data_IF_067660036155
#
_entry.id   IF_067660036155
#
_cell.length_a   1.000
_cell.length_b   1.000
_cell.length_c   1.000
_cell.angle_alpha   90.00
_cell.angle_beta   90.00
_cell.angle_gamma   90.00
#
_symmetry.space_group_name_H-M   'P 1'
#
loop_
_entity.id
_entity.type
_entity.pdbx_description
1 polymer ?
#
# COMPACT_ATOMS: atom_id res chain seq x y z
N UNK A 1 36.08 -27.40 17.74
CA UNK A 1 36.29 -25.84 18.43
C UNK A 1 36.44 -24.77 17.22
N UNK A 2 37.55 -24.86 16.26
CA UNK A 2 37.52 -23.59 15.71
C UNK A 2 36.64 -23.98 14.35
N UNK A 3 36.19 -24.81 13.89
CA UNK A 3 35.18 -24.46 12.65
C UNK A 3 33.64 -23.93 13.30
N UNK A 4 33.39 -24.18 14.31
CA UNK A 4 31.58 -24.21 14.78
C UNK A 4 31.87 -22.28 14.90
N UNK A 5 32.86 -21.56 15.36
CA UNK A 5 32.83 -20.28 15.43
C UNK A 5 32.49 -19.95 14.01
N UNK A 6 33.48 -20.14 12.89
CA UNK A 6 33.17 -19.77 11.87
C UNK A 6 31.95 -19.63 10.85
N UNK A 7 31.34 -21.31 11.42
CA UNK A 7 30.03 -21.26 10.64
C UNK A 7 28.75 -20.71 11.58
N UNK A 8 28.73 -20.51 13.15
CA UNK A 8 27.93 -19.43 13.50
C UNK A 8 27.91 -18.19 13.07
N UNK A 9 29.43 -17.27 12.62
CA UNK A 9 29.60 -16.31 12.06
C UNK A 9 28.74 -16.33 10.97
N UNK A 10 29.46 -17.08 9.99
CA UNK A 10 28.80 -17.20 8.79
C UNK A 10 27.09 -16.96 8.51
N UNK A 11 27.01 -17.54 9.48
CA UNK A 11 25.13 -17.79 9.70
C UNK A 11 24.44 -16.16 10.10
N UNK A 12 25.38 -15.65 11.05
CA UNK A 12 24.74 -14.36 11.51
C UNK A 12 25.02 -13.42 10.24
N UNK A 13 25.99 -13.82 9.24
CA UNK A 13 26.09 -12.94 8.23
C UNK A 13 25.27 -12.98 7.13
N UNK A 14 24.95 -14.52 7.24
CA UNK A 14 23.41 -14.63 5.81
C UNK A 14 22.43 -14.69 6.35
N UNK A 15 22.26 -14.16 7.40
CA UNK A 15 20.46 -13.30 8.45
C UNK A 15 20.63 -12.30 7.57
N UNK A 16 22.21 -11.34 8.31
CA UNK A 16 21.68 -10.01 7.74
C UNK A 16 21.54 -9.68 6.52
N UNK A 17 22.36 -10.51 5.54
CA UNK A 17 22.29 -10.49 4.15
C UNK A 17 20.96 -10.69 3.25
N UNK A 18 20.40 -11.96 3.91
CA UNK A 18 19.02 -12.38 3.60
C UNK A 18 18.16 -11.06 3.92
N UNK A 19 18.17 -10.63 4.87
CA UNK A 19 17.26 -9.44 5.70
C UNK A 19 17.48 -8.16 4.81
N UNK A 20 18.73 -7.89 4.44
CA UNK A 20 19.13 -6.68 3.14
C UNK A 20 18.26 -6.94 1.52
N UNK A 21 18.64 -8.05 1.47
CA UNK A 21 17.60 -8.66 0.25
C UNK A 21 16.18 -8.70 0.23
N UNK A 22 15.67 -8.97 1.18
CA UNK A 22 14.34 -9.15 1.05
C UNK A 22 14.06 -7.51 1.56
N UNK A 23 14.55 -6.58 2.43
CA UNK A 23 14.35 -5.18 2.30
C UNK A 23 14.22 -4.48 0.57
N UNK A 24 15.11 -4.62 0.32
CA UNK A 24 15.73 -4.30 -1.07
C UNK A 24 14.55 -4.88 -2.08
N UNK A 25 14.03 -6.07 -2.02
CA UNK A 25 13.00 -6.34 -2.62
C UNK A 25 11.59 -5.57 -2.74
N UNK A 26 11.59 -5.21 -1.59
CA UNK A 26 10.28 -4.61 -0.84
C UNK A 26 10.25 -2.99 -1.37
N UNK A 27 11.29 -2.58 -1.43
CA UNK A 27 11.65 -1.07 -1.93
C UNK A 27 11.52 -0.74 -3.04
N UNK A 28 12.01 -2.16 -3.55
CA UNK A 28 12.20 -1.84 -5.23
C UNK A 28 10.55 -2.32 -5.59
N UNK A 29 9.62 -3.17 -5.44
CA UNK A 29 8.36 -3.63 -5.33
C UNK A 29 7.50 -2.03 -4.48
N UNK A 30 7.71 -1.62 -3.75
CA UNK A 30 7.32 0.02 -3.47
C UNK A 30 7.35 0.70 -4.69
N UNK A 31 8.77 1.02 -5.04
CA UNK A 31 8.91 2.25 -5.58
C UNK A 31 7.94 1.69 -7.05
N UNK A 32 8.08 0.86 -7.88
CA UNK A 32 7.05 0.50 -8.76
C UNK A 32 5.92 0.38 -8.58
N UNK A 33 5.40 0.82 -7.45
CA UNK A 33 4.03 0.93 -6.81
C UNK A 33 3.59 2.75 -7.22
N UNK A 34 4.65 3.06 -6.69
CA UNK A 34 4.79 4.71 -6.56
C UNK A 34 4.38 5.31 -8.27
N UNK A 35 5.76 4.62 -9.70
CA UNK A 35 5.68 4.63 -10.38
C UNK A 35 4.31 4.62 -10.99
N UNK A 36 3.48 4.38 -10.73
CA UNK A 36 1.90 3.85 -11.45
C UNK A 36 0.90 4.88 -10.73
N UNK A 37 0.89 5.10 -9.38
CA UNK A 37 0.74 6.08 -8.70
C UNK A 37 0.50 7.37 -9.37
N UNK A 38 1.77 7.88 -9.52
CA UNK A 38 1.96 9.87 -10.47
C UNK A 38 0.94 9.31 -11.89
N UNK A 39 1.13 9.05 -12.27
CA UNK A 39 0.53 9.14 -14.28
C UNK A 39 -1.20 8.90 -13.70
N UNK A 40 -1.45 7.74 -12.53
CA UNK A 40 -2.61 7.81 -12.46
C UNK A 40 -3.47 9.25 -11.27
N UNK A 41 -2.44 10.20 -10.80
CA UNK A 41 -3.04 11.35 -10.03
C UNK A 41 -2.90 12.53 -11.06
N UNK A 42 -2.59 11.98 -12.11
CA UNK A 42 -1.96 13.23 -13.07
C UNK A 42 -3.40 12.72 -14.16
N UNK A 43 -4.14 11.70 -14.35
CA UNK A 43 -4.81 10.91 -14.75
C UNK A 43 -6.04 11.57 -14.39
N UNK A 44 -6.41 11.88 -13.32
CA UNK A 44 -7.50 12.22 -12.55
C UNK A 44 -7.96 13.51 -12.73
N UNK A 45 -6.86 14.91 -13.08
CA UNK A 45 -6.60 16.08 -13.76
C UNK A 45 -7.26 15.90 -14.83
N UNK A 46 -6.71 15.04 -15.58
CA UNK A 46 -7.67 14.99 -17.14
C UNK A 46 -8.49 14.09 -17.32
N UNK A 47 -10.04 14.73 -17.15
CA UNK A 47 -10.70 14.34 -17.18
C UNK A 47 -11.40 13.53 -18.68
N UNK A 48 -10.30 12.85 -19.39
CA UNK A 48 -10.55 12.23 -20.99
C UNK A 48 -10.40 10.85 -20.68
N UNK A 49 -9.62 10.19 -19.13
CA UNK A 49 -9.58 9.14 -19.12
C UNK A 49 -10.96 8.40 -18.70
N UNK A 50 -11.52 7.37 -18.68
CA UNK A 50 -12.58 6.73 -18.81
C UNK A 50 -12.32 6.37 -16.71
N UNK A 51 -13.15 7.04 -16.24
CA UNK A 51 -13.26 7.21 -14.27
C UNK A 51 -12.93 5.80 -13.68
N UNK A 52 -14.07 4.46 -14.37
CA UNK A 52 -13.42 3.49 -14.37
C UNK A 52 -12.32 2.46 -14.35
N UNK A 53 -11.49 2.61 -15.41
CA UNK A 53 -10.22 1.74 -15.34
C UNK A 53 -9.33 2.68 -14.56
N UNK A 54 -9.28 4.13 -13.75
CA UNK A 54 -8.77 4.44 -13.08
C UNK A 54 -9.20 3.96 -11.77
N UNK A 55 -9.79 3.79 -11.33
CA UNK A 55 -10.97 3.37 -10.28
C UNK A 55 -10.11 1.75 -9.81
N UNK A 56 -10.44 0.81 -11.23
CA UNK A 56 -10.29 -0.79 -10.92
C UNK A 56 -8.40 -0.68 -10.80
N UNK A 57 -7.72 0.30 -11.18
CA UNK A 57 -6.20 0.33 -11.00
C UNK A 57 -5.97 0.78 -9.50
N UNK A 58 -6.25 1.56 -9.24
CA UNK A 58 -6.28 1.62 -7.66
C UNK A 58 -6.72 0.63 -6.72
N UNK A 59 -7.94 0.30 -6.80
CA UNK A 59 -8.33 -0.81 -5.94
C UNK A 59 -7.56 -1.60 -5.95
N UNK A 60 -6.78 -2.00 -7.32
CA UNK A 60 -5.83 -3.32 -7.34
C UNK A 60 -4.64 -2.91 -6.72
N UNK A 61 -3.89 -1.59 -6.58
CA UNK A 61 -2.75 -1.42 -6.33
C UNK A 61 -2.98 -1.36 -4.36
N UNK A 62 -4.25 -0.87 -4.43
CA UNK A 62 -4.44 -0.29 -2.78
C UNK A 62 -4.86 -1.70 -2.09
N UNK A 63 -5.01 -2.47 -3.01
CA UNK A 63 -5.28 -4.23 -2.78
C UNK A 63 -4.11 -4.86 -2.13
N UNK A 64 -2.75 -4.63 -3.20
CA UNK A 64 -1.86 -5.34 -2.84
C UNK A 64 -1.15 -4.85 -1.91
N UNK A 65 -1.08 -3.09 -2.44
CA UNK A 65 -0.45 -2.76 -0.60
C UNK A 65 -0.76 -3.33 0.36
N UNK A 66 -1.92 -3.05 1.32
CA UNK A 66 -2.65 -4.11 1.89
C UNK A 66 -2.09 -4.87 2.66
N UNK A 67 -1.93 -5.85 1.44
CA UNK A 67 -1.34 -7.28 1.75
C UNK A 67 -0.03 -7.07 2.02
N UNK A 68 0.87 -6.43 1.25
CA UNK A 68 2.30 -6.18 1.61
C UNK A 68 2.81 -5.41 2.94
N UNK A 69 1.88 -4.39 3.55
CA UNK A 69 1.80 -4.03 4.33
C UNK A 69 1.71 -5.37 5.66
N UNK A 70 0.81 -5.88 5.79
CA UNK A 70 0.30 -7.00 6.31
C UNK A 70 1.91 -8.12 6.09
N UNK A 71 2.21 -8.50 5.29
CA UNK A 71 3.32 -8.91 5.30
C UNK A 71 4.67 -8.44 6.20
N UNK A 72 5.17 -7.17 5.49
CA UNK A 72 5.72 -6.58 6.00
C UNK A 72 6.19 -6.55 7.95
N UNK A 73 4.98 -5.97 8.46
CA UNK A 73 4.49 -6.28 9.72
C UNK A 73 4.55 -7.18 10.70
N UNK A 74 4.36 -8.09 9.67
CA UNK A 74 4.41 -8.94 10.49
C UNK A 74 5.75 -10.22 10.34
N UNK A 75 6.83 -10.23 9.11
CA UNK A 75 7.94 -10.84 8.99
C UNK A 75 9.14 -9.99 9.77
N UNK A 76 9.16 -10.42 10.94
CA UNK A 76 9.88 -10.56 12.40
C UNK A 76 11.51 -9.95 11.69
N UNK A 77 11.79 -9.11 10.88
CA UNK A 77 12.95 -8.68 10.34
C UNK A 77 13.81 -7.89 11.42
N UNK A 78 13.26 -7.43 11.82
CA UNK A 78 14.07 -6.70 13.36
C UNK A 78 14.25 -7.48 14.59
N UNK A 79 13.86 -8.67 14.75
CA UNK A 79 14.04 -10.11 15.37
C UNK A 79 15.86 -10.02 15.90
N UNK A 80 15.86 -10.41 16.61
CA UNK A 80 17.48 -11.22 16.97
C UNK A 80 17.45 -12.17 16.61
N UNK A 81 18.11 -13.03 16.11
CA UNK A 81 18.15 -14.41 15.38
C UNK A 81 18.40 -15.40 16.72
N UNK A 82 17.99 -16.05 16.70
CA UNK A 82 17.71 -17.47 17.68
C UNK A 82 18.74 -17.51 17.91
N UNK A 83 20.23 -17.94 17.37
CA UNK A 83 21.45 -18.01 17.36
C UNK A 83 22.15 -17.02 18.22
N UNK A 84 21.95 -16.26 18.59
CA UNK A 84 22.22 -15.23 19.90
C UNK A 84 22.35 -15.48 21.00
N UNK A 85 21.28 -16.30 21.02
CA UNK A 85 20.91 -17.11 22.54
C UNK A 85 21.82 -18.03 23.13
N UNK A 86 22.12 -18.66 21.54
CA UNK A 86 23.47 -19.60 21.87
C UNK A 86 24.44 -18.79 21.97
N UNK A 87 25.11 -18.11 21.45
CA UNK A 87 26.57 -17.46 21.29
C UNK A 87 26.15 -15.65 21.59
N UNK A 88 26.27 -15.49 22.63
CA UNK A 88 25.89 -14.00 23.05
C UNK A 88 27.02 -13.11 22.70
N UNK A 89 28.18 -13.59 22.37
CA UNK A 89 29.98 -13.54 22.07
C UNK A 89 29.48 -12.75 20.72
N UNK A 90 28.11 -12.80 19.14
CA UNK A 90 27.74 -12.84 18.36
C UNK A 90 27.38 -11.57 18.22
N UNK A 91 26.98 -10.65 19.17
CA UNK A 91 25.79 -10.26 19.32
C UNK A 91 26.73 -8.58 19.05
N UNK A 92 27.81 -8.33 19.43
CA UNK A 92 28.66 -7.15 18.89
C UNK A 92 28.78 -6.96 17.30
N UNK A 93 28.80 -8.40 16.41
CA UNK A 93 28.97 -8.84 15.51
C UNK A 93 27.57 -8.39 14.82
N UNK A 94 26.55 -8.67 15.15
CA UNK A 94 25.33 -8.68 14.46
C UNK A 94 24.66 -7.17 14.67
N UNK A 95 24.88 -6.63 15.53
CA UNK A 95 24.45 -5.24 15.68
C UNK A 95 25.09 -4.38 14.81
N UNK A 96 26.72 -4.93 14.47
CA UNK A 96 27.26 -4.20 13.80
C UNK A 96 26.81 -4.17 11.94
N UNK A 97 26.77 -5.18 11.78
CA UNK A 97 26.01 -5.64 10.55
C UNK A 97 24.95 -4.96 10.42
N UNK A 98 23.98 -5.21 11.31
CA UNK A 98 22.52 -4.88 11.63
C UNK A 98 22.78 -2.78 11.42
N UNK A 99 23.22 -2.07 12.06
CA UNK A 99 23.61 -1.01 11.81
C UNK A 99 24.34 -0.32 9.81
N UNK A 100 25.18 -1.12 10.19
CA UNK A 100 25.86 -1.21 8.44
C UNK A 100 24.87 -0.93 7.14
N UNK A 101 24.18 -2.19 7.93
CA UNK A 101 22.97 -2.22 6.63
C UNK A 101 21.66 -1.36 6.45
N UNK A 102 21.86 -0.52 7.68
CA UNK A 102 20.68 -0.10 8.35
C UNK A 102 19.06 -1.14 8.42
N UNK A 103 19.37 -1.99 8.59
CA UNK A 103 18.13 -3.20 8.65
C UNK A 103 16.98 -2.47 9.06
N UNK A 104 17.14 -1.72 10.59
CA UNK A 104 16.25 -1.37 11.32
C UNK A 104 15.25 0.29 10.93
N UNK A 105 16.81 0.86 10.39
CA UNK A 105 16.18 2.38 9.67
C UNK A 105 15.01 1.85 8.63
N UNK A 106 15.66 1.41 7.40
CA UNK A 106 15.25 0.67 6.29
C UNK A 106 13.78 0.34 6.22
N UNK A 107 13.80 -0.99 7.51
CA UNK A 107 12.10 -1.49 7.38
C UNK A 107 11.17 -0.55 8.20
N UNK A 108 11.90 0.68 9.51
CA UNK A 108 11.21 1.19 10.00
C UNK A 108 10.38 2.49 8.63
N UNK A 109 11.36 2.91 7.73
CA UNK A 109 10.57 3.51 6.57
C UNK A 109 9.82 3.02 5.60
N UNK A 110 10.07 1.60 5.22
CA UNK A 110 9.14 1.01 3.99
C UNK A 110 8.01 0.65 5.03
N UNK A 111 7.55 0.45 6.14
CA UNK A 111 6.47 0.49 6.93
C UNK A 111 6.08 1.94 7.01
N UNK A 112 6.33 3.19 7.05
CA UNK A 112 5.84 4.60 7.42
C UNK A 112 5.37 4.56 5.84
N UNK A 113 6.12 4.23 4.92
CA UNK A 113 6.17 4.65 3.61
C UNK A 113 4.50 3.77 2.93
N UNK A 114 4.50 2.81 3.25
CA UNK A 114 3.15 1.84 2.76
C UNK A 114 1.88 2.28 3.70
N UNK A 115 2.23 2.71 5.08
CA UNK A 115 1.34 3.11 5.57
C UNK A 115 0.51 4.38 5.01
N UNK A 116 1.11 5.25 4.56
CA UNK A 116 0.94 6.74 4.20
C UNK A 116 0.25 6.55 2.75
N UNK A 117 0.79 5.42 1.94
CA UNK A 117 0.37 4.95 0.48
C UNK A 117 -1.11 4.28 1.16
N UNK A 118 -1.11 3.05 1.74
CA UNK A 118 -2.38 2.49 1.88
C UNK A 118 -3.47 3.52 2.52
N UNK A 119 -3.04 4.34 3.69
CA UNK A 119 -4.00 5.11 4.05
C UNK A 119 -4.75 6.30 2.82
N UNK A 120 -3.53 7.07 1.82
CA UNK A 120 -4.36 8.09 0.31
C UNK A 120 -5.01 6.97 -0.20
N UNK A 121 -4.55 5.62 -0.54
CA UNK A 121 -5.29 4.75 -1.84
C UNK A 121 -6.98 4.41 -1.13
N UNK A 122 -6.80 4.55 0.37
CA UNK A 122 -8.27 3.83 0.57
C UNK A 122 -8.75 5.28 1.16
N UNK A 123 -8.60 6.08 1.16
CA UNK A 123 -9.44 7.45 1.29
C UNK A 123 -9.76 8.10 0.05
N UNK A 124 -8.82 8.04 -1.44
CA UNK A 124 -8.87 8.05 -2.87
C UNK A 124 -10.23 7.00 -2.84
N UNK A 125 -9.74 5.52 -2.43
CA UNK A 125 -11.05 5.08 -3.19
C UNK A 125 -12.78 4.99 -2.23
N UNK A 126 -12.53 5.82 -1.01
CA UNK A 126 -13.92 6.19 -0.27
C UNK A 126 -14.03 7.22 -1.45
N UNK A 127 -13.33 8.13 -1.37
CA UNK A 127 -14.15 9.44 -2.63
C UNK A 127 -15.01 9.21 -3.34
N UNK A 128 -14.11 8.06 -4.20
CA UNK A 128 -14.31 7.25 -5.53
C UNK A 128 -15.95 6.81 -5.57
N UNK A 129 -16.25 5.80 -4.22
CA UNK A 129 -17.14 5.09 -3.74
C UNK A 129 -18.80 6.00 -3.09
N UNK A 130 -17.71 7.02 -2.86
CA UNK A 130 -19.21 8.43 -2.29
C UNK A 130 -19.91 8.92 -3.53
N UNK A 131 -18.80 9.30 -4.49
CA UNK A 131 -19.30 9.89 -5.63
C UNK A 131 -20.42 8.79 -6.98
N UNK A 132 -20.16 7.42 -6.45
CA UNK A 132 -21.40 6.64 -7.12
C UNK A 132 -22.70 6.35 -6.21
N UNK A 133 -22.65 6.67 -4.99
CA UNK A 133 -23.99 6.88 -4.17
C UNK A 133 -24.73 7.96 -4.39
N UNK A 134 -24.18 9.28 -4.90
CA UNK A 134 -25.42 10.48 -5.37
C UNK A 134 -26.24 10.01 -6.60
N UNK A 135 -25.98 9.10 -7.59
CA UNK A 135 -26.91 8.81 -8.76
C UNK A 135 -28.08 8.39 -8.50
N UNK A 136 -28.26 7.50 -7.74
CA UNK A 136 -29.52 7.38 -6.92
C UNK A 136 -30.55 8.17 -6.40
N UNK A 137 -29.72 9.41 -5.78
CA UNK A 137 -30.66 10.22 -5.35
C UNK A 137 -31.07 11.20 -6.57
N UNK A 138 -30.10 11.10 -7.93
CA UNK A 138 -30.24 12.54 -8.91
C UNK A 138 -31.16 11.51 -9.59
N UNK A 139 -31.59 10.24 -9.33
CA UNK A 139 -32.36 9.71 -10.32
C UNK A 139 -33.55 9.84 -9.30
N UNK A 140 -33.93 9.93 -8.29
CA UNK A 140 -35.41 10.37 -7.57
C UNK A 140 -35.67 11.51 -7.86
N UNK A 141 -35.01 12.53 -7.92
CA UNK A 141 -34.98 14.10 -8.52
C UNK A 141 -35.68 14.34 -10.01
N UNK A 142 -34.64 13.77 -10.64
CA UNK A 142 -35.24 13.75 -11.88
C UNK A 142 -36.61 13.32 -12.80
N UNK A 143 -36.58 11.86 -11.60
CA UNK A 143 -38.21 11.09 -12.10
C UNK A 143 -39.36 12.23 -11.04
N UNK A 144 -39.25 12.83 -10.03
CA UNK A 144 -39.82 13.91 -9.31
C UNK A 144 -40.36 14.90 -10.28
N UNK A 145 -39.09 15.37 -11.08
CA UNK A 145 -38.91 16.67 -12.11
C UNK A 145 -39.97 16.30 -13.58
N UNK A 146 -39.92 15.27 -13.58
CA UNK A 146 -40.34 14.96 -15.00
C UNK A 146 -41.82 14.09 -15.02
N UNK A 147 -41.98 13.87 -13.56
CA UNK A 147 -43.59 13.94 -13.27
C UNK A 147 -44.32 15.23 -12.77
N UNK A 148 -43.85 16.27 -12.27
CA UNK A 148 -44.29 17.05 -12.45
C UNK A 148 -44.42 18.36 -13.59
N UNK A 149 -43.58 18.07 -14.27
CA UNK A 149 -43.48 18.73 -15.85
C UNK A 149 -44.57 17.68 -16.69
N UNK A 150 -45.00 16.87 -16.83
CA UNK A 150 -45.54 16.05 -17.09
C UNK A 150 -47.34 15.77 -16.63
N UNK A 151 -47.09 16.66 -15.49
CA UNK A 151 -48.80 17.23 -14.77
C UNK A 151 -48.89 18.38 -14.82
N UNK A 152 -48.12 19.36 -15.60
CA UNK A 152 -48.12 20.56 -15.74
C UNK A 152 -48.50 20.66 -17.22
N UNK A 153 -48.20 20.09 -18.18
CA UNK A 153 -47.97 19.98 -19.65
C UNK A 153 -49.15 19.19 -20.06
N UNK A 154 -49.90 18.02 -19.13
CA UNK A 154 -51.61 17.71 -18.66
C UNK A 154 -52.56 19.06 -18.58
N UNK A 155 -52.51 19.63 -17.74
CA UNK A 155 -53.07 20.86 -17.25
C UNK A 155 -52.92 21.81 -18.10
N UNK A 156 -51.88 22.01 -18.88
CA UNK A 156 -52.09 23.28 -20.20
C UNK A 156 -52.87 22.90 -21.39
N UNK A 157 -52.49 21.53 -21.74
CA UNK A 157 -52.94 21.27 -23.14
C UNK A 157 -54.30 20.44 -23.13
N UNK A 158 -54.55 20.79 -21.43
CA UNK A 158 -56.04 19.94 -21.92
C UNK A 158 -57.30 20.85 -20.80
N UNK A 159 -56.60 22.14 -20.94
CA UNK A 159 -57.57 23.18 -20.98
C UNK A 159 -57.84 24.38 -22.17
#
# INVERSE_FOLDING_TARGET
MSNEFSVERLQIVADILAKSVVLSHYETSLATVFDQIEPFAASLQSDNRSKRKSRELLRQLGTTLLVQHKIVGRVEIIDKPELLWESPQLENLYLRLEDEYEIRERHNALERKLELISQTAQTVLEFMQHSSSQRVEWYVVILIVVEILLSLYDIIFKS
#
